data_IF_790956300989
#
_entry.id   IF_790956300989
#
_cell.length_a   1.000
_cell.length_b   1.000
_cell.length_c   1.000
_cell.angle_alpha   90.00
_cell.angle_beta   90.00
_cell.angle_gamma   90.00
#
_symmetry.space_group_name_H-M   'P 1'
#
loop_
_entity.id
_entity.type
_entity.pdbx_description
1 polymer ?
#
# COMPACT_ATOMS: atom_id res chain seq x y z
N UNK A 1 7.07 -3.09 -3.59
CA UNK A 1 5.47 -2.88 -4.18
C UNK A 1 5.44 -1.48 -5.29
N UNK A 2 4.29 -1.21 -5.97
CA UNK A 2 4.36 -0.25 -6.92
C UNK A 2 2.63 0.34 -6.58
N UNK A 3 2.24 1.57 -6.96
CA UNK A 3 0.84 1.94 -6.58
C UNK A 3 -0.06 0.70 -7.18
N UNK A 4 0.15 0.04 -8.45
CA UNK A 4 -0.95 -1.04 -9.15
C UNK A 4 -1.00 -2.25 -7.80
N UNK A 5 0.14 -2.93 -7.42
CA UNK A 5 -0.22 -3.89 -6.35
C UNK A 5 -0.49 -3.36 -5.07
N UNK A 6 -0.32 -2.56 -4.48
CA UNK A 6 -0.89 -1.86 -3.13
C UNK A 6 -2.62 -1.39 -3.88
N UNK A 7 -2.94 -1.07 -4.90
CA UNK A 7 -4.80 -0.61 -4.93
C UNK A 7 -4.99 -1.95 -5.13
N UNK A 8 -4.08 -3.25 -6.00
CA UNK A 8 -5.04 -4.78 -5.71
C UNK A 8 -5.08 -5.62 -4.09
N UNK A 9 -3.51 -5.54 -3.81
CA UNK A 9 -3.72 -5.59 -2.24
C UNK A 9 -4.46 -5.10 -1.04
N UNK A 10 -5.30 -3.73 -1.64
CA UNK A 10 -6.16 -3.06 -0.19
C UNK A 10 -7.65 -2.87 -1.18
N UNK A 11 -8.09 -3.64 -2.54
CA UNK A 11 -9.14 -3.91 -3.09
C UNK A 11 -9.76 -2.55 -3.61
N UNK A 12 -9.12 -1.61 -3.57
CA UNK A 12 -10.05 -0.20 -3.98
C UNK A 12 -9.79 0.25 -5.37
N UNK A 13 -10.06 1.33 -5.42
CA UNK A 13 -10.00 2.19 -6.70
C UNK A 13 -8.53 2.57 -6.79
N UNK A 14 -8.17 3.02 -8.13
CA UNK A 14 -6.70 3.37 -8.44
C UNK A 14 -6.67 5.29 -7.75
N UNK A 15 -8.21 5.91 -7.92
CA UNK A 15 -7.88 7.62 -7.38
C UNK A 15 -7.99 7.10 -5.42
N UNK A 16 -8.71 6.05 -5.18
CA UNK A 16 -8.25 5.88 -3.54
C UNK A 16 -6.63 5.56 -3.26
N UNK A 17 -6.64 4.58 -3.84
CA UNK A 17 -4.80 3.85 -3.28
C UNK A 17 -3.97 5.66 -3.67
N UNK A 18 -3.99 5.83 -4.90
CA UNK A 18 -3.20 7.77 -4.24
C UNK A 18 -3.41 8.72 -3.60
N UNK A 19 -4.64 8.43 -3.21
CA UNK A 19 -4.80 9.21 -1.77
C UNK A 19 -4.40 8.59 -0.51
N UNK A 20 -4.54 7.43 -0.43
CA UNK A 20 -3.68 6.30 0.66
C UNK A 20 -2.40 6.61 0.71
N UNK A 21 -1.98 6.25 -0.38
CA UNK A 21 0.07 6.38 -0.26
C UNK A 21 0.47 7.44 -0.30
N UNK A 22 -0.30 9.03 -0.51
CA UNK A 22 -0.02 10.37 -0.10
C UNK A 22 -0.25 10.84 1.28
N UNK A 23 -0.58 9.88 1.99
CA UNK A 23 -0.60 10.01 3.58
C UNK A 23 0.40 9.96 4.23
N UNK A 24 0.35 10.79 5.23
CA UNK A 24 1.83 10.79 6.14
C UNK A 24 1.80 9.33 7.03
N UNK A 25 0.60 9.00 7.26
CA UNK A 25 0.68 7.82 8.01
C UNK A 25 1.34 6.58 7.13
N UNK A 26 1.21 6.39 5.79
CA UNK A 26 1.54 5.39 4.87
C UNK A 26 3.29 5.77 4.82
N UNK A 27 3.59 4.34 4.79
CA UNK A 27 4.98 4.39 4.33
C UNK A 27 5.57 5.19 3.40
N UNK A 28 6.98 5.75 3.96
CA UNK A 28 7.68 6.53 2.34
C UNK A 28 8.00 5.66 1.13
N UNK A 29 8.03 6.01 0.33
CA UNK A 29 8.95 5.36 -1.35
C UNK A 29 10.56 4.58 -0.57
N UNK A 30 10.07 3.42 -0.79
CA UNK A 30 11.47 3.04 -0.88
C UNK A 30 12.51 3.89 -2.33
N UNK A 31 11.36 3.86 -3.48
CA UNK A 31 12.52 4.62 -4.36
C UNK A 31 11.27 5.57 -5.28
N UNK A 32 12.18 6.89 -5.73
CA UNK A 32 11.04 7.51 -6.60
C UNK A 32 11.51 7.22 -7.85
N UNK A 33 10.58 6.69 -9.01
CA UNK A 33 11.05 6.68 -10.60
C UNK A 33 10.46 8.07 -11.18
N UNK A 34 10.62 7.94 -12.45
CA UNK A 34 10.63 8.76 -13.46
C UNK A 34 9.00 8.82 -13.55
N UNK A 35 8.53 7.26 -13.31
CA UNK A 35 7.07 7.21 -13.71
C UNK A 35 6.11 6.52 -12.83
N UNK A 36 6.82 6.88 -11.57
CA UNK A 36 6.23 6.19 -10.21
C UNK A 36 6.78 6.10 -9.01
N UNK A 37 6.05 5.36 -8.34
CA UNK A 37 6.97 5.40 -6.43
C UNK A 37 6.78 3.50 -7.09
N UNK A 38 8.01 3.39 -6.07
CA UNK A 38 8.21 2.14 -5.32
C UNK A 38 8.24 2.07 -3.86
N UNK A 39 7.52 1.19 -3.19
CA UNK A 39 7.16 1.00 -1.52
C UNK A 39 7.99 0.16 -1.55
N UNK A 40 8.40 -0.35 0.11
CA UNK A 40 9.00 -1.81 0.57
C UNK A 40 7.71 -2.36 0.81
N UNK A 41 7.95 -3.53 0.59
CA UNK A 41 6.77 -4.73 0.92
C UNK A 41 6.06 -5.19 2.28
N UNK A 42 7.52 -5.20 2.98
CA UNK A 42 7.43 -5.63 4.05
C UNK A 42 6.60 -4.03 5.22
N UNK A 43 6.92 -3.02 4.88
CA UNK A 43 6.39 -1.87 5.52
C UNK A 43 5.05 -1.62 4.83
N UNK A 44 4.73 -1.49 4.17
CA UNK A 44 3.32 -1.28 3.56
C UNK A 44 2.41 -2.76 4.13
N UNK A 45 2.83 -4.19 4.47
CA UNK A 45 2.23 -5.41 4.92
C UNK A 45 2.12 -4.89 6.57
N UNK A 46 3.04 -4.34 7.07
CA UNK A 46 3.07 -3.72 8.56
C UNK A 46 2.02 -2.56 9.07
N UNK A 47 1.98 -1.68 7.65
CA UNK A 47 0.96 -0.52 7.75
C UNK A 47 -1.08 -1.25 7.37
N UNK A 48 -0.79 -2.21 6.84
CA UNK A 48 -2.05 -3.19 6.45
C UNK A 48 -2.72 -3.37 7.44
N UNK A 49 -1.34 -4.24 8.26
CA UNK A 49 -1.86 -5.01 9.61
C UNK A 49 -2.48 -4.12 10.79
N UNK A 50 -1.83 -2.72 11.15
CA UNK A 50 -2.37 -1.69 12.28
C UNK A 50 -3.24 -0.58 11.46
N UNK A 51 -3.65 -0.63 9.99
CA UNK A 51 -4.84 0.20 10.21
C UNK A 51 -5.64 -0.49 9.52
N UNK A 52 -5.55 -1.44 8.75
CA UNK A 52 -6.41 -2.56 8.12
C UNK A 52 -6.47 -3.95 8.32
N UNK A 53 -7.12 -4.12 9.25
CA UNK A 53 -6.86 -5.73 10.30
C UNK A 53 -7.19 -6.64 9.88
N UNK A 54 -8.69 -6.12 8.85
CA UNK A 54 -9.67 -7.23 8.29
C UNK A 54 -9.02 -7.43 6.99
N UNK A 55 -8.32 -6.78 6.19
CA UNK A 55 -7.31 -7.18 4.97
C UNK A 55 -6.00 -8.23 5.13
N UNK A 56 -5.47 -8.11 6.56
CA UNK A 56 -4.33 -8.41 6.64
C UNK A 56 -5.13 -10.41 7.48
N UNK A 57 -5.90 -10.51 7.97
CA UNK A 57 -6.76 -12.11 8.06
C UNK A 57 -7.13 -12.65 7.13
N UNK A 58 -7.07 -11.76 5.57
CA UNK A 58 -7.42 -12.43 4.39
C UNK A 58 -6.47 -13.31 3.61
N UNK A 59 -5.29 -13.50 4.61
CA UNK A 59 -3.57 -14.13 3.99
C UNK A 59 -3.81 -15.36 4.60
N UNK A 60 -4.87 -15.63 5.69
CA UNK A 60 -5.54 -17.14 6.39
C UNK A 60 -6.20 -18.13 5.75
N UNK A 61 -6.17 -18.20 4.51
CA UNK A 61 -7.01 -19.60 4.21
C UNK A 61 -6.80 -20.28 3.16
#
# INVERSE_FOLDING_TARGET
MDASQIRQRLGISRQRCYQIVGRRTFPAPYQVLVFGRVWDAAEVEAWIRIYRPHLADDQRD
#
